data_IF_081779288933
#
_entry.id   IF_081779288933
#
_cell.length_a   1.000
_cell.length_b   1.000
_cell.length_c   1.000
_cell.angle_alpha   90.00
_cell.angle_beta   90.00
_cell.angle_gamma   90.00
#
_symmetry.space_group_name_H-M   'P 1'
#
loop_
_entity.id
_entity.type
_entity.pdbx_description
1 polymer ?
#
# COMPACT_ATOMS: atom_id res chain seq x y z
N UNK A 1 -1.08 -1.92 14.86
CA UNK A 1 -0.72 -2.65 13.99
C UNK A 1 -0.89 -3.85 13.67
N UNK A 2 -1.96 -4.36 12.53
CA UNK A 2 -2.68 -5.35 13.13
C UNK A 2 -2.63 -6.23 11.66
N UNK A 3 -2.52 -7.37 11.42
CA UNK A 3 -2.53 -8.35 10.28
C UNK A 3 -4.04 -8.78 10.36
N UNK A 4 -4.71 -8.48 9.42
CA UNK A 4 -6.05 -8.83 9.17
C UNK A 4 -6.25 -10.18 8.75
N UNK A 5 -5.61 -10.14 7.08
CA UNK A 5 -5.76 -11.20 6.62
C UNK A 5 -4.17 -11.73 5.64
N UNK A 6 -4.13 -12.85 5.36
CA UNK A 6 -3.29 -13.22 4.71
C UNK A 6 -3.81 -14.05 3.38
N UNK A 7 -3.33 -13.60 2.12
CA UNK A 7 -3.71 -14.79 0.80
C UNK A 7 -2.62 -15.22 0.36
N UNK A 8 -2.70 -16.56 0.07
CA UNK A 8 -1.55 -17.26 -0.88
C UNK A 8 -1.95 -17.61 -1.55
N UNK A 9 -1.32 -17.60 -3.27
CA UNK A 9 -1.87 -18.03 -4.17
C UNK A 9 -1.16 -19.53 -4.46
N UNK A 10 -2.43 -20.04 -5.00
CA UNK A 10 -2.01 -21.54 -4.91
C UNK A 10 -0.19 -22.14 -5.94
N UNK A 11 -0.12 -20.66 -7.12
CA UNK A 11 0.59 -21.12 -7.98
C UNK A 11 2.23 -20.71 -7.01
N UNK A 12 2.26 -20.22 -5.74
CA UNK A 12 3.39 -19.83 -5.00
C UNK A 12 4.15 -18.33 -5.39
N UNK A 13 3.44 -17.85 -6.57
CA UNK A 13 3.63 -16.96 -7.05
C UNK A 13 4.08 -15.24 -6.59
N UNK A 14 2.60 -15.32 -5.76
CA UNK A 14 2.18 -13.89 -5.21
C UNK A 14 1.68 -14.41 -3.75
N UNK A 15 2.03 -13.69 -2.59
CA UNK A 15 1.28 -13.62 -1.08
C UNK A 15 0.73 -11.91 -1.07
N UNK A 16 -0.43 -12.15 -0.61
CA UNK A 16 -1.00 -10.89 -0.15
C UNK A 16 -1.40 -10.81 0.70
N UNK A 17 -0.93 -9.56 1.31
CA UNK A 17 -1.15 -9.45 3.15
C UNK A 17 -1.79 -8.11 2.97
N UNK A 18 -2.90 -7.96 3.90
CA UNK A 18 -4.18 -7.17 4.45
C UNK A 18 -3.48 -7.15 6.05
N UNK A 19 -3.30 -5.42 6.04
CA UNK A 19 -3.29 -4.99 7.17
C UNK A 19 -3.90 -3.74 7.55
N UNK A 20 -4.10 -3.56 9.12
CA UNK A 20 -4.78 -2.19 9.58
C UNK A 20 -3.35 -1.60 10.42
N UNK A 21 -3.22 -0.45 10.12
CA UNK A 21 -2.41 0.62 11.08
C UNK A 21 -3.05 1.62 10.49
N UNK A 22 -2.48 2.60 11.91
CA UNK A 22 -2.85 4.19 12.44
C UNK A 22 -1.98 4.98 11.28
N UNK A 23 -0.90 4.66 11.31
CA UNK A 23 0.29 5.10 10.87
C UNK A 23 0.69 4.66 9.36
N UNK A 24 1.74 5.33 8.54
CA UNK A 24 2.70 4.84 7.48
C UNK A 24 3.74 4.33 8.20
N UNK A 25 3.64 2.48 8.29
CA UNK A 25 4.60 1.93 8.08
C UNK A 25 6.10 1.58 6.91
N UNK A 26 7.13 1.27 7.38
CA UNK A 26 8.08 0.99 6.41
C UNK A 26 7.95 -0.48 6.30
N UNK A 27 7.78 -1.16 5.15
CA UNK A 27 7.39 -2.77 4.86
C UNK A 27 8.79 -3.32 4.22
N UNK A 28 9.70 -2.27 3.86
CA UNK A 28 11.22 -2.47 2.68
C UNK A 28 12.12 -3.89 3.16
N UNK A 29 12.19 -3.69 4.70
CA UNK A 29 12.46 -4.40 5.40
C UNK A 29 12.22 -6.30 5.68
N UNK A 30 10.94 -5.79 5.53
CA UNK A 30 9.95 -7.19 5.79
C UNK A 30 9.59 -7.72 4.52
N UNK A 31 9.52 -7.21 3.36
CA UNK A 31 9.40 -7.31 2.14
C UNK A 31 10.60 -7.75 1.58
N UNK A 32 11.94 -7.57 2.08
CA UNK A 32 12.94 -8.24 1.93
C UNK A 32 13.16 -9.66 1.99
N UNK A 33 12.98 -9.45 3.77
CA UNK A 33 13.51 -10.81 4.24
C UNK A 33 12.12 -11.92 3.85
N UNK A 34 10.72 -11.88 3.42
CA UNK A 34 9.91 -12.19 3.01
C UNK A 34 10.16 -13.16 1.69
N UNK A 35 10.75 -12.31 0.95
CA UNK A 35 11.00 -12.60 -0.37
C UNK A 35 12.00 -13.52 -0.56
N UNK A 36 12.70 -13.26 0.74
CA UNK A 36 13.99 -14.57 0.44
C UNK A 36 13.35 -15.79 1.33
N UNK A 37 12.59 -16.03 2.18
CA UNK A 37 11.94 -17.18 2.58
C UNK A 37 10.84 -17.91 1.99
N UNK A 38 10.07 -16.97 1.55
CA UNK A 38 8.76 -17.71 0.42
C UNK A 38 9.30 -17.80 -1.76
N UNK A 39 10.22 -16.92 -1.49
CA UNK A 39 10.73 -16.99 -3.21
C UNK A 39 9.37 -16.19 -3.99
N UNK A 40 8.49 -15.70 -2.94
CA UNK A 40 7.28 -15.26 -4.06
C UNK A 40 7.51 -13.59 -3.50
N UNK A 41 6.43 -12.80 -4.86
CA UNK A 41 5.88 -11.76 -4.85
C UNK A 41 5.16 -11.48 -4.07
N UNK A 42 5.94 -10.45 -2.79
CA UNK A 42 4.80 -10.01 -1.46
C UNK A 42 4.03 -8.62 -2.33
N UNK A 43 2.73 -8.90 -1.71
CA UNK A 43 1.93 -7.64 -2.15
C UNK A 43 1.33 -7.00 -0.81
N UNK A 44 1.50 -6.15 -0.31
CA UNK A 44 0.64 -5.23 1.18
C UNK A 44 -0.21 -4.54 0.69
N UNK A 45 -1.40 -5.00 1.28
CA UNK A 45 -2.68 -3.99 1.13
C UNK A 45 -3.15 -3.14 2.17
N UNK A 46 -3.39 -1.89 3.18
CA UNK A 46 -3.83 -1.01 4.13
C UNK A 46 -5.01 -1.24 3.34
N UNK A 47 -5.90 -1.87 5.17
CA UNK A 47 -7.66 -1.90 4.61
C UNK A 47 -8.20 -0.88 5.32
N UNK A 48 -7.30 -0.03 6.13
CA UNK A 48 -7.88 1.42 6.33
C UNK A 48 -7.75 1.90 5.96
N UNK A 49 -9.72 2.41 5.60
CA UNK A 49 -9.42 3.97 5.02
C UNK A 49 -9.13 4.99 5.44
N UNK A 50 -9.03 5.18 6.67
CA UNK A 50 -8.64 6.13 7.58
C UNK A 50 -7.23 6.61 7.49
N UNK A 51 -6.21 5.62 7.36
CA UNK A 51 -5.22 6.42 6.89
C UNK A 51 -4.59 6.23 5.30
N UNK A 52 -5.22 7.94 4.81
CA UNK A 52 -4.70 7.89 3.84
C UNK A 52 -2.81 7.54 3.23
N UNK A 53 -2.69 6.35 2.69
CA UNK A 53 -1.46 6.19 1.78
C UNK A 53 -0.64 7.11 1.54
N UNK A 54 -0.49 8.38 2.05
CA UNK A 54 0.54 9.43 1.52
C UNK A 54 1.62 8.59 0.28
N UNK A 55 1.44 8.70 -0.60
CA UNK A 55 2.82 8.70 -1.62
C UNK A 55 3.51 10.08 -1.04
N UNK A 56 4.75 9.69 -1.04
CA UNK A 56 5.57 10.80 -0.85
C UNK A 56 5.44 12.09 -1.96
N UNK A 57 5.98 13.25 -0.87
CA UNK A 57 5.82 14.05 -2.04
C UNK A 57 6.58 13.94 -2.86
N UNK A 58 6.07 14.02 -4.37
CA UNK A 58 7.29 14.07 -5.38
C UNK A 58 7.41 12.47 -6.29
N UNK A 59 6.54 11.93 -5.70
CA UNK A 59 6.08 10.38 -5.81
C UNK A 59 4.94 10.26 -7.17
N UNK A 60 4.03 10.87 -7.05
CA UNK A 60 3.17 11.25 -7.95
C UNK A 60 3.17 11.09 -9.25
N UNK A 61 3.14 10.67 -9.98
CA UNK A 61 3.39 10.65 -11.75
C UNK A 61 1.99 11.66 -11.89
N UNK A 62 1.92 11.94 -13.31
CA UNK A 62 1.18 13.45 -13.64
C UNK A 62 -0.18 12.89 -13.94
N UNK A 63 0.02 11.57 -14.12
CA UNK A 63 -1.60 10.54 -14.61
C UNK A 63 -2.38 10.56 -13.29
N UNK A 64 -1.91 10.31 -12.00
CA UNK A 64 -2.39 10.13 -10.79
C UNK A 64 -3.38 11.47 -10.30
N UNK A 65 -2.98 12.66 -11.18
CA UNK A 65 -3.43 13.57 -10.50
C UNK A 65 -5.21 13.50 -11.47
N UNK A 66 -4.75 13.72 -12.87
CA UNK A 66 -6.68 13.22 -13.23
C UNK A 66 -7.34 12.52 -12.48
N UNK A 67 -7.08 11.14 -11.90
CA UNK A 67 -8.03 10.00 -11.26
C UNK A 67 -8.41 11.02 -9.88
N UNK A 68 -7.99 11.72 -9.45
CA UNK A 68 -8.19 12.73 -8.10
C UNK A 68 -9.14 13.80 -8.62
N UNK A 69 -8.95 14.32 -9.20
CA UNK A 69 -10.28 15.87 -9.87
C UNK A 69 -11.69 15.31 -10.19
N UNK A 70 -11.65 13.97 -11.09
CA UNK A 70 -12.50 13.12 -11.34
C UNK A 70 -13.87 12.64 -10.37
N UNK A 71 -13.28 12.66 -8.92
CA UNK A 71 -13.80 12.11 -8.15
C UNK A 71 -14.64 13.38 -6.85
N UNK A 72 -14.28 14.03 -7.27
CA UNK A 72 -14.44 15.37 -6.61
C UNK A 72 -14.16 15.78 -5.34
N UNK A 73 -13.21 15.55 -5.15
CA UNK A 73 -12.14 15.11 -3.81
C UNK A 73 -11.38 16.63 -4.12
N UNK A 74 -11.91 18.29 -3.44
CA UNK A 74 -10.71 19.10 -3.49
C UNK A 74 -9.58 18.53 -3.17
N UNK A 75 -8.40 19.64 -3.77
CA UNK A 75 -6.65 19.47 -3.99
C UNK A 75 -6.89 20.20 -2.39
N UNK A 76 -6.43 19.79 -1.34
CA UNK A 76 -6.01 20.94 -0.28
C UNK A 76 -5.67 21.68 -0.65
N UNK A 77 -5.70 23.33 -0.12
CA UNK A 77 -5.59 24.30 -0.57
C UNK A 77 -4.22 24.91 0.56
N UNK A 78 -3.04 24.97 0.08
CA UNK A 78 -2.41 25.31 1.20
C UNK A 78 -2.61 26.64 1.16
N UNK A 79 -2.53 27.44 2.49
CA UNK A 79 -2.45 28.61 2.81
C UNK A 79 -0.72 28.94 2.87
#
# INVERSE_FOLDING_TARGET
MDVVDCEYQFDGNKISFYFEADHTIDFRALTTQLFRIFNARIWLENVNNSVKNTVPKGAISRNDKVSFEEVGLRIPTTF
#
